data_IF_104951744897
#
_entry.id   IF_104951744897
#
_cell.length_a   1.000
_cell.length_b   1.000
_cell.length_c   1.000
_cell.angle_alpha   90.00
_cell.angle_beta   90.00
_cell.angle_gamma   90.00
#
_symmetry.space_group_name_H-M   'P 1'
#
loop_
_entity.id
_entity.type
_entity.pdbx_description
1 polymer ?
#
# COMPACT_ATOMS: atom_id res chain seq x y z
N UNK A 1 -4.46 8.03 2.96
CA UNK A 1 -3.96 9.21 2.63
C UNK A 1 -4.99 9.11 1.02
N UNK A 2 -4.33 9.92 0.22
CA UNK A 2 -5.51 10.09 -1.07
C UNK A 2 -4.76 8.94 -2.06
N UNK A 3 -3.53 9.02 -2.11
CA UNK A 3 -3.09 8.18 -2.94
C UNK A 3 -3.22 6.57 -2.58
N UNK A 4 -3.47 6.11 -1.47
CA UNK A 4 -4.14 4.65 -0.88
C UNK A 4 -5.26 4.35 -1.70
N UNK A 5 -6.42 5.37 -1.20
CA UNK A 5 -7.95 5.48 -1.73
C UNK A 5 -7.86 5.18 -2.97
N UNK A 6 -6.91 5.78 -3.87
CA UNK A 6 -6.49 5.61 -5.50
C UNK A 6 -5.52 4.44 -5.97
N UNK A 7 -4.75 3.80 -4.96
CA UNK A 7 -4.29 2.71 -5.21
C UNK A 7 -5.47 1.48 -5.20
N UNK A 8 -6.02 1.47 -3.90
CA UNK A 8 -6.80 0.98 -3.18
C UNK A 8 -8.02 0.81 -4.59
N UNK A 9 -8.79 1.53 -5.42
CA UNK A 9 -9.29 1.68 -6.46
C UNK A 9 -9.24 1.01 -8.04
N UNK A 10 -7.55 1.15 -7.70
CA UNK A 10 -7.19 0.86 -8.85
C UNK A 10 -6.44 -0.92 -9.30
N UNK A 11 -6.14 -0.99 -8.06
CA UNK A 11 -5.81 -2.80 -7.89
C UNK A 11 -6.82 -3.50 -6.74
N UNK A 12 -8.01 -3.29 -6.66
CA UNK A 12 -8.99 -3.72 -6.66
C UNK A 12 -9.18 -4.40 -5.35
N UNK A 13 -10.13 -5.97 -5.17
CA UNK A 13 -10.35 -6.04 -3.90
C UNK A 13 -9.17 -7.38 -3.35
N UNK A 14 -8.85 -7.92 -4.61
CA UNK A 14 -7.07 -8.60 -4.10
C UNK A 14 -6.63 -8.36 -3.11
N UNK A 15 -6.10 -6.83 -4.12
CA UNK A 15 -4.98 -5.94 -3.00
C UNK A 15 -5.08 -5.46 -1.85
N UNK A 16 -6.73 -4.94 -1.95
CA UNK A 16 -7.44 -5.20 -0.73
C UNK A 16 -7.21 -5.99 0.46
N UNK A 17 -7.28 -7.06 0.26
CA UNK A 17 -7.24 -8.33 1.11
C UNK A 17 -5.74 -8.30 1.58
N UNK A 18 -5.22 -8.20 0.52
CA UNK A 18 -3.64 -8.92 1.29
C UNK A 18 -3.47 -7.33 1.99
N UNK A 19 -3.27 -5.96 1.89
CA UNK A 19 -3.46 -4.84 2.74
C UNK A 19 -3.80 -5.30 3.91
N UNK A 20 -5.24 -5.85 4.26
CA UNK A 20 -5.69 -5.92 5.62
C UNK A 20 -4.87 -7.34 6.22
N UNK A 21 -4.65 -8.80 5.46
CA UNK A 21 -3.52 -9.69 5.81
C UNK A 21 -2.53 -9.07 6.92
N UNK A 22 -1.65 -8.20 6.15
CA UNK A 22 -0.55 -7.47 6.69
C UNK A 22 -1.01 -6.83 7.35
N UNK A 23 -2.18 -6.06 7.38
CA UNK A 23 -1.93 -4.89 8.92
C UNK A 23 -3.02 -5.68 9.99
N UNK A 24 -3.00 -7.22 10.18
CA UNK A 24 -3.51 -7.86 10.61
C UNK A 24 -2.44 -9.10 11.72
N UNK A 25 -1.24 -8.46 10.89
CA UNK A 25 0.52 -9.02 10.94
C UNK A 25 0.76 -8.18 12.07
N UNK A 26 0.19 -6.96 12.42
CA UNK A 26 1.01 -5.62 12.65
C UNK A 26 2.05 -4.63 11.58
N UNK A 27 1.62 -5.18 10.65
CA UNK A 27 2.19 -4.19 10.11
C UNK A 27 1.66 -3.06 9.87
N UNK A 28 2.21 -1.60 9.66
CA UNK A 28 1.55 -0.46 9.64
C UNK A 28 1.06 -0.57 7.79
N UNK A 29 0.19 0.31 7.38
CA UNK A 29 -0.78 0.62 6.56
C UNK A 29 0.61 1.21 5.42
N UNK A 30 1.44 1.88 5.58
CA UNK A 30 2.28 2.79 4.18
C UNK A 30 3.45 1.61 4.01
N UNK A 31 4.23 0.52 5.25
CA UNK A 31 4.89 -0.71 4.33
C UNK A 31 4.70 -1.38 4.14
N UNK A 32 3.21 -1.52 4.02
CA UNK A 32 2.18 -2.69 3.53
C UNK A 32 1.85 -2.52 2.32
N UNK A 33 1.50 -1.41 1.61
CA UNK A 33 1.46 -0.81 0.41
C UNK A 33 2.67 -0.46 -0.11
N UNK A 34 3.63 -0.29 0.15
CA UNK A 34 5.16 -0.54 -0.20
C UNK A 34 5.19 -1.32 -0.57
N UNK A 35 5.28 -2.74 0.43
CA UNK A 35 5.75 -4.21 0.25
C UNK A 35 5.11 -4.66 -1.03
N UNK A 36 3.78 -4.70 -0.83
CA UNK A 36 3.05 -4.80 -2.21
C UNK A 36 3.11 -4.29 -3.27
N UNK A 37 3.11 -3.08 -3.55
CA UNK A 37 3.87 -2.75 -4.89
C UNK A 37 5.01 -2.89 -5.58
N UNK A 38 6.33 -3.14 -4.46
CA UNK A 38 7.50 -3.48 -4.45
C UNK A 38 8.57 -1.73 -4.64
N UNK A 39 7.75 -1.28 -3.86
CA UNK A 39 8.68 -0.28 -3.40
C UNK A 39 9.84 -0.22 -2.16
N UNK A 40 11.10 0.45 -2.77
CA UNK A 40 11.77 0.27 -1.99
C UNK A 40 12.67 1.94 -1.45
N UNK A 41 12.60 2.01 0.13
CA UNK A 41 13.39 2.75 0.64
C UNK A 41 11.88 3.00 2.08
N UNK A 42 11.88 4.51 1.88
CA UNK A 42 10.57 4.89 3.01
C UNK A 42 9.53 4.66 2.46
N UNK A 43 8.19 3.86 3.08
CA UNK A 43 7.12 3.63 2.55
C UNK A 43 6.51 5.37 2.46
N UNK A 44 6.64 6.03 3.49
CA UNK A 44 5.86 7.63 3.15
C UNK A 44 6.05 7.70 1.79
N UNK A 45 7.54 8.22 1.69
CA UNK A 45 8.04 8.91 0.80
C UNK A 45 7.84 8.31 -0.51
N UNK A 46 8.03 7.03 -0.61
CA UNK A 46 7.51 6.10 -1.79
C UNK A 46 5.76 6.31 -2.45
N UNK A 47 5.62 6.07 -1.21
CA UNK A 47 4.16 6.05 -1.85
C UNK A 47 3.92 7.36 -2.14
N UNK A 48 4.19 8.81 -1.83
CA UNK A 48 3.96 9.72 -2.17
C UNK A 48 4.85 10.09 -3.62
N UNK A 49 5.56 9.94 -4.06
CA UNK A 49 5.99 9.28 -5.58
C UNK A 49 5.34 8.77 -6.27
N UNK A 50 4.57 7.73 -5.63
CA UNK A 50 3.52 6.46 -6.52
C UNK A 50 3.02 7.27 -7.45
N UNK A 51 3.31 7.41 -8.90
CA UNK A 51 1.97 7.39 -10.01
C UNK A 51 1.34 5.94 -10.32
N UNK A 52 0.09 6.09 -10.65
CA UNK A 52 -1.11 5.19 -11.00
C UNK A 52 -1.04 5.37 -12.50
#
# INVERSE_FOLDING_TARGET
MIIEHRILKERGSIFLQKVKELKANGMKTEPAFAKLLGLKGNPYTELLKFEL
#
